data_IF_346974137097
#
_entry.id   IF_346974137097
#
_cell.length_a   1.000
_cell.length_b   1.000
_cell.length_c   1.000
_cell.angle_alpha   90.00
_cell.angle_beta   90.00
_cell.angle_gamma   90.00
#
_symmetry.space_group_name_H-M   'P 1'
#
loop_
_entity.id
_entity.type
_entity.pdbx_description
1 polymer ?
#
# COMPACT_ATOMS: atom_id res chain seq x y z
N UNK A 1 47.41 3.23 32.42
CA UNK A 1 47.74 2.98 30.84
C UNK A 1 46.55 1.90 30.52
N UNK A 2 45.33 2.04 30.52
CA UNK A 2 44.74 1.22 29.27
C UNK A 2 43.50 1.60 28.30
N UNK A 3 44.08 1.88 27.22
CA UNK A 3 43.33 2.19 25.93
C UNK A 3 42.22 1.45 25.92
N UNK A 4 40.80 1.66 25.96
CA UNK A 4 39.28 1.20 25.76
C UNK A 4 39.25 1.84 24.05
N UNK A 5 39.05 0.87 23.72
CA UNK A 5 39.43 0.83 22.09
C UNK A 5 37.31 0.89 22.14
N UNK A 6 36.82 2.47 21.66
CA UNK A 6 35.85 2.74 21.40
C UNK A 6 35.50 2.52 19.77
N UNK A 7 34.37 0.96 20.13
CA UNK A 7 33.93 0.15 18.67
C UNK A 7 33.00 1.26 18.60
N UNK A 8 32.42 2.42 17.65
CA UNK A 8 31.46 2.61 16.84
C UNK A 8 31.06 2.25 15.79
N UNK A 9 30.76 0.73 15.89
CA UNK A 9 29.53 0.46 15.03
C UNK A 9 29.01 1.45 14.40
N UNK A 10 29.22 1.64 13.26
CA UNK A 10 28.08 2.32 12.16
C UNK A 10 27.00 1.44 12.03
N UNK A 11 25.98 1.60 12.47
CA UNK A 11 24.99 1.22 12.16
C UNK A 11 24.46 1.76 10.84
N UNK A 12 24.77 0.98 9.79
CA UNK A 12 24.17 1.46 8.43
C UNK A 12 22.77 1.96 8.58
N UNK A 13 22.15 2.91 9.03
CA UNK A 13 20.71 3.05 8.77
C UNK A 13 20.14 2.95 7.60
N UNK A 14 19.72 1.94 6.94
CA UNK A 14 18.38 1.32 5.88
C UNK A 14 17.33 2.07 6.16
N UNK A 15 17.08 2.83 5.25
CA UNK A 15 15.99 3.44 5.81
C UNK A 15 14.50 2.75 6.20
N UNK A 16 14.27 2.97 7.20
CA UNK A 16 12.94 2.23 7.97
C UNK A 16 12.08 2.55 6.52
N UNK A 17 11.63 1.90 5.84
CA UNK A 17 10.74 1.91 5.11
C UNK A 17 9.62 1.15 5.61
N UNK A 18 8.30 1.79 5.70
CA UNK A 18 7.24 1.67 6.42
C UNK A 18 6.57 0.06 5.82
N UNK A 19 6.03 -0.32 6.42
CA UNK A 19 5.74 -1.73 6.28
C UNK A 19 4.38 -1.52 4.94
N UNK A 20 3.82 -0.56 4.93
CA UNK A 20 2.81 -0.21 4.25
C UNK A 20 3.43 0.41 2.26
N UNK A 21 4.32 1.42 2.71
CA UNK A 21 5.66 1.55 1.83
C UNK A 21 5.97 0.41 1.02
N UNK A 22 6.19 -0.70 1.60
CA UNK A 22 7.23 -1.95 1.12
C UNK A 22 6.00 -2.84 0.45
N UNK A 23 4.81 -3.13 0.59
CA UNK A 23 3.50 -3.81 0.21
C UNK A 23 3.17 -2.58 -1.39
N UNK A 24 3.64 -1.98 -1.61
CA UNK A 24 2.73 -0.64 -2.28
C UNK A 24 4.24 -1.17 -3.59
N UNK A 25 5.33 -0.98 -2.91
CA UNK A 25 6.41 -1.53 -3.92
C UNK A 25 6.60 -2.60 -4.39
N UNK A 26 6.23 -3.63 -3.62
CA UNK A 26 5.60 -5.21 -3.92
C UNK A 26 4.50 -5.05 -5.11
N UNK A 27 3.71 -4.55 -4.51
CA UNK A 27 2.32 -4.69 -5.81
C UNK A 27 3.12 -4.47 -7.26
N UNK A 28 3.31 -3.18 -7.30
CA UNK A 28 3.81 -2.05 -8.50
C UNK A 28 4.93 -2.74 -9.25
N UNK A 29 5.75 -3.95 -8.11
CA UNK A 29 6.43 -4.89 -8.96
C UNK A 29 5.95 -5.75 -9.54
N UNK A 30 4.88 -6.25 -9.08
CA UNK A 30 3.74 -7.43 -9.73
C UNK A 30 3.33 -7.14 -10.86
N UNK A 31 2.32 -5.64 -10.60
CA UNK A 31 1.80 -4.99 -11.49
C UNK A 31 2.93 -5.28 -12.77
N UNK A 32 3.27 -4.34 -12.87
CA UNK A 32 4.57 -3.82 -14.44
C UNK A 32 4.67 -5.38 -14.91
N UNK A 33 5.47 -6.72 -13.94
CA UNK A 33 5.94 -7.76 -14.51
C UNK A 33 4.65 -8.22 -15.51
N UNK A 34 3.28 -8.06 -14.93
CA UNK A 34 1.98 -8.69 -15.17
C UNK A 34 1.76 -8.17 -16.44
N UNK A 35 1.82 -6.73 -16.17
CA UNK A 35 1.53 -5.89 -18.26
C UNK A 35 2.67 -6.55 -19.23
N UNK A 36 4.08 -6.13 -18.43
CA UNK A 36 5.02 -6.72 -19.58
C UNK A 36 4.74 -7.91 -20.27
N UNK A 37 3.99 -9.24 -19.88
CA UNK A 37 3.68 -10.22 -20.28
C UNK A 37 2.20 -10.55 -20.58
N UNK A 38 1.25 -9.45 -20.11
CA UNK A 38 -0.03 -9.32 -20.72
C UNK A 38 0.06 -8.92 -21.70
N UNK A 39 0.58 -7.99 -22.13
CA UNK A 39 0.45 -6.91 -23.82
C UNK A 39 0.87 -7.86 -25.04
N UNK A 40 1.87 -8.45 -25.21
CA UNK A 40 2.62 -9.10 -25.64
C UNK A 40 1.43 -10.73 -25.67
N UNK A 41 1.00 -10.94 -24.59
CA UNK A 41 -0.26 -12.11 -25.00
C UNK A 41 -1.37 -11.48 -25.25
N UNK A 42 -1.98 -10.51 -25.03
CA UNK A 42 -3.45 -9.95 -25.95
C UNK A 42 -2.65 -9.32 -27.01
N UNK A 43 -1.46 -9.38 -28.14
CA UNK A 43 -1.41 -8.97 -28.80
C UNK A 43 -1.50 -10.39 -29.95
N UNK A 44 -1.09 -11.58 -29.15
CA UNK A 44 -0.82 -12.64 -29.73
C UNK A 44 -2.37 -13.60 -30.28
N UNK A 45 -2.75 -13.02 -29.15
CA UNK A 45 -4.38 -13.95 -28.78
C UNK A 45 -5.51 -13.25 -29.82
N UNK A 46 -5.51 -11.80 -29.63
CA UNK A 46 -6.45 -11.06 -30.57
C UNK A 46 -5.86 -10.46 -31.84
N UNK A 47 -4.85 -10.45 -31.80
CA UNK A 47 -4.23 -9.63 -32.93
C UNK A 47 -4.58 -9.99 -34.11
N UNK A 48 -4.74 -11.16 -34.99
CA UNK A 48 -5.52 -11.74 -36.09
C UNK A 48 -6.82 -11.34 -36.06
N UNK A 49 -7.52 -10.90 -35.12
CA UNK A 49 -8.87 -10.12 -35.55
C UNK A 49 -8.59 -8.64 -36.01
N UNK A 50 -7.53 -7.81 -35.63
CA UNK A 50 -7.62 -7.06 -35.84
C UNK A 50 -6.32 -6.64 -37.12
N UNK A 51 -5.68 -7.94 -38.16
CA UNK A 51 -5.10 -7.98 -39.13
C UNK A 51 -3.94 -7.67 -38.82
N UNK A 52 -3.16 -7.82 -37.39
CA UNK A 52 -2.06 -7.75 -36.83
C UNK A 52 -0.95 -8.50 -37.26
N UNK A 53 0.46 -8.46 -37.99
CA UNK A 53 1.44 -9.43 -38.45
C UNK A 53 1.87 -9.77 -37.01
N UNK A 54 2.08 -11.28 -37.02
CA UNK A 54 2.03 -12.09 -36.36
C UNK A 54 3.41 -12.84 -36.96
N UNK A 55 4.25 -13.10 -36.18
CA UNK A 55 5.47 -13.82 -36.82
C UNK A 55 5.18 -15.41 -37.46
N UNK A 56 5.75 -15.45 -38.53
CA UNK A 56 5.39 -16.56 -39.59
C UNK A 56 5.35 -18.06 -38.45
N UNK A 57 6.48 -18.31 -37.33
CA UNK A 57 6.22 -19.46 -36.88
C UNK A 57 5.07 -19.26 -35.95
N UNK A 58 4.21 -18.13 -35.49
CA UNK A 58 2.86 -18.37 -34.99
C UNK A 58 1.34 -17.93 -35.88
N UNK A 59 1.86 -18.18 -37.17
CA UNK A 59 0.61 -18.28 -38.05
C UNK A 59 0.73 -19.73 -39.06
N UNK A 60 -0.54 -19.94 -39.51
CA UNK A 60 -0.78 -21.57 -40.33
C UNK A 60 -0.94 -22.44 -39.40
N UNK A 61 -2.03 -23.34 -39.73
CA UNK A 61 -2.23 -24.23 -39.75
C UNK A 61 -0.93 -25.22 -38.70
N UNK A 62 0.25 -25.12 -39.62
CA UNK A 62 1.07 -26.36 -39.10
C UNK A 62 1.45 -25.72 -37.50
N UNK A 63 1.50 -24.35 -37.32
CA UNK A 63 2.01 -23.54 -36.37
C UNK A 63 0.94 -23.56 -35.13
N UNK A 64 -0.46 -23.84 -35.02
CA UNK A 64 -1.32 -23.90 -34.23
C UNK A 64 -0.71 -24.34 -32.53
N UNK A 65 -0.11 -25.69 -32.67
CA UNK A 65 0.55 -25.90 -31.42
C UNK A 65 1.64 -24.89 -30.84
N UNK A 66 2.64 -24.33 -31.58
CA UNK A 66 2.88 -23.38 -31.04
C UNK A 66 2.88 -22.13 -30.89
N UNK A 67 1.74 -21.50 -31.59
CA UNK A 67 0.76 -20.44 -31.37
C UNK A 67 0.11 -20.49 -30.21
N UNK A 68 -0.67 -21.76 -29.00
CA UNK A 68 -1.05 -22.00 -27.95
C UNK A 68 0.07 -22.17 -27.20
N UNK A 69 1.30 -23.20 -26.99
CA UNK A 69 2.36 -22.96 -26.14
C UNK A 69 2.86 -21.58 -25.81
N UNK A 70 2.89 -20.59 -26.85
CA UNK A 70 3.71 -19.37 -26.51
C UNK A 70 2.39 -18.91 -25.97
N UNK A 71 1.25 -19.04 -25.84
CA UNK A 71 0.35 -18.30 -24.71
C UNK A 71 0.15 -18.93 -23.64
N UNK A 72 0.18 -19.87 -23.49
CA UNK A 72 0.90 -20.65 -22.04
C UNK A 72 2.10 -20.54 -21.44
N UNK A 73 2.83 -20.25 -22.27
CA UNK A 73 4.44 -19.75 -21.57
C UNK A 73 4.69 -18.64 -21.11
N UNK A 74 3.48 -17.55 -21.86
CA UNK A 74 3.83 -16.00 -21.52
C UNK A 74 2.56 -15.92 -20.68
N UNK A 75 1.71 -16.61 -20.21
CA UNK A 75 0.89 -16.48 -18.83
C UNK A 75 1.70 -16.96 -17.69
N UNK A 76 2.55 -17.94 -17.93
CA UNK A 76 3.14 -18.32 -17.00
C UNK A 76 3.50 -17.41 -15.50
N UNK A 77 4.58 -16.71 -16.27
CA UNK A 77 5.00 -15.63 -15.41
C UNK A 77 4.16 -14.48 -14.22
N UNK A 78 2.48 -14.25 -15.38
CA UNK A 78 1.89 -13.66 -14.80
C UNK A 78 1.40 -14.42 -13.45
N UNK A 79 1.41 -15.61 -13.53
CA UNK A 79 0.60 -16.74 -12.57
C UNK A 79 1.40 -16.68 -11.80
N UNK A 80 2.88 -17.01 -11.44
CA UNK A 80 4.01 -16.85 -10.63
C UNK A 80 4.14 -15.87 -9.47
N UNK A 81 4.10 -14.48 -10.33
CA UNK A 81 4.35 -13.55 -9.38
C UNK A 81 2.84 -12.89 -8.69
N UNK A 82 1.87 -13.47 -9.18
CA UNK A 82 0.47 -13.48 -8.64
C UNK A 82 -0.28 -14.72 -8.03
N UNK A 83 0.80 -15.66 -7.36
CA UNK A 83 0.74 -16.94 -6.78
C UNK A 83 0.10 -16.60 -5.28
N UNK A 84 0.16 -15.63 -4.62
CA UNK A 84 -0.66 -15.15 -3.71
C UNK A 84 -1.99 -15.34 -3.50
N UNK A 85 -2.60 -15.18 -4.69
CA UNK A 85 -4.03 -14.88 -4.88
C UNK A 85 -4.77 -16.08 -4.65
N UNK A 86 -3.69 -17.41 -5.58
CA UNK A 86 -4.05 -18.67 -5.70
C UNK A 86 -3.87 -18.98 -4.12
N UNK A 87 -3.32 -19.20 -3.20
CA UNK A 87 -2.88 -19.84 -2.30
C UNK A 87 -3.74 -19.12 -0.83
N UNK A 88 -3.95 -18.27 -1.15
CA UNK A 88 -5.08 -17.29 0.12
C UNK A 88 -6.29 -18.09 -0.48
N UNK A 89 -6.59 -17.93 -1.41
CA UNK A 89 -8.29 -18.00 -2.32
C UNK A 89 -8.66 -19.66 -2.01
N UNK A 90 -7.47 -20.80 -2.13
CA UNK A 90 -7.75 -21.74 -2.01
C UNK A 90 -7.76 -22.13 -0.61
N UNK A 91 -7.06 -21.44 0.13
CA UNK A 91 -6.41 -21.33 1.55
C UNK A 91 -8.37 -21.27 2.18
N UNK A 92 -8.40 -20.05 2.09
CA UNK A 92 -10.10 -19.47 2.29
C UNK A 92 -11.13 -20.64 1.86
N UNK A 93 -11.10 -20.87 0.61
CA UNK A 93 -11.75 -22.00 0.26
C UNK A 93 -12.58 -23.15 0.84
N UNK A 94 -11.39 -23.56 1.48
CA UNK A 94 -10.82 -25.34 1.91
C UNK A 94 -11.57 -24.98 3.36
N UNK A 95 -11.17 -23.47 4.03
CA UNK A 95 -11.84 -23.24 5.05
C UNK A 95 -13.23 -22.72 5.42
N UNK A 96 -13.92 -23.25 4.12
CA UNK A 96 -15.70 -23.01 4.23
C UNK A 96 -15.95 -21.64 3.90
N UNK A 97 -14.47 -20.55 4.35
CA UNK A 97 -14.80 -18.68 4.11
C UNK A 97 -14.55 -18.27 2.77
N UNK A 98 -15.07 -18.10 1.80
CA UNK A 98 -14.86 -17.97 0.78
C UNK A 98 -14.23 -15.91 0.50
N UNK A 99 -13.45 -15.67 0.35
CA UNK A 99 -13.32 -14.44 -0.40
C UNK A 99 -13.30 -13.67 -1.90
N UNK A 100 -13.48 -12.50 -1.76
CA UNK A 100 -12.53 -12.31 -2.98
C UNK A 100 -11.36 -12.97 -3.76
N UNK A 101 -10.19 -13.34 -2.93
CA UNK A 101 -9.21 -14.04 -3.35
C UNK A 101 -9.53 -15.63 -3.98
N UNK A 102 -10.85 -15.84 -3.32
CA UNK A 102 -11.43 -17.05 -3.57
C UNK A 102 -11.59 -17.40 -5.01
N UNK A 103 -12.41 -16.01 -5.35
CA UNK A 103 -13.31 -15.67 -6.30
C UNK A 103 -12.08 -15.96 -7.56
N UNK A 104 -10.99 -14.67 -7.44
CA UNK A 104 -10.09 -14.82 -8.34
C UNK A 104 -9.14 -16.29 -8.61
N UNK A 105 -8.95 -16.80 -7.50
CA UNK A 105 -8.29 -18.22 -7.79
C UNK A 105 -9.24 -19.36 -8.90
N UNK A 106 -10.52 -19.79 -8.52
CA UNK A 106 -11.41 -20.33 -9.05
C UNK A 106 -11.16 -19.59 -10.87
N UNK A 107 -11.63 -18.59 -11.39
CA UNK A 107 -12.01 -18.27 -12.19
C UNK A 107 -10.51 -18.24 -12.98
N UNK A 108 -9.47 -18.08 -12.32
CA UNK A 108 -8.11 -18.18 -13.13
C UNK A 108 -7.88 -19.45 -13.27
N UNK A 109 -7.89 -20.23 -12.57
CA UNK A 109 -7.58 -22.06 -12.41
C UNK A 109 -8.35 -22.62 -13.58
N UNK A 110 -9.67 -21.94 -13.92
CA UNK A 110 -10.64 -22.53 -14.89
C UNK A 110 -10.19 -22.12 -16.04
N UNK A 111 -9.89 -20.50 -16.14
CA UNK A 111 -9.08 -20.87 -17.90
C UNK A 111 -7.69 -21.48 -17.72
N UNK A 112 -6.91 -21.67 -17.08
CA UNK A 112 -5.62 -22.09 -17.05
C UNK A 112 -5.65 -23.55 -17.53
N UNK A 113 -6.55 -24.29 -16.46
CA UNK A 113 -7.38 -25.66 -16.79
C UNK A 113 -7.68 -25.86 -18.40
N UNK A 114 -8.73 -25.45 -17.90
CA UNK A 114 -9.11 -25.16 -19.77
C UNK A 114 -8.28 -25.14 -20.99
N UNK A 115 -7.05 -23.86 -21.21
CA UNK A 115 -6.31 -23.73 -21.85
C UNK A 115 -5.39 -24.99 -22.18
N UNK A 116 -5.15 -25.73 -20.52
CA UNK A 116 -3.70 -26.66 -20.84
C UNK A 116 -5.21 -28.35 -21.89
N UNK A 117 -6.07 -28.12 -21.35
CA UNK A 117 -6.91 -29.07 -21.85
C UNK A 117 -7.28 -28.57 -23.71
N UNK A 118 -7.64 -27.39 -23.38
CA UNK A 118 -7.51 -26.90 -25.19
C UNK A 118 -6.26 -27.60 -26.25
N UNK A 119 -4.72 -27.32 -25.63
CA UNK A 119 -3.62 -27.82 -26.29
C UNK A 119 -3.79 -29.20 -26.29
N UNK A 120 -4.38 -29.80 -25.63
CA UNK A 120 -4.02 -31.16 -25.33
C UNK A 120 -4.76 -31.95 -26.53
N UNK A 121 -6.25 -31.34 -26.95
CA UNK A 121 -7.39 -31.24 -27.87
C UNK A 121 -6.61 -30.96 -29.29
N UNK A 122 -6.23 -30.10 -29.48
CA UNK A 122 -5.43 -29.85 -30.95
C UNK A 122 -4.03 -30.65 -30.69
N UNK A 123 -3.62 -30.88 -30.10
CA UNK A 123 -2.69 -31.94 -30.39
C UNK A 123 -2.86 -33.44 -30.60
N UNK A 124 -4.33 -33.64 -30.23
CA UNK A 124 -5.23 -34.81 -30.63
C UNK A 124 -5.42 -34.70 -32.46
N UNK A 125 -6.38 -33.26 -32.25
CA UNK A 125 -7.02 -32.85 -33.85
C UNK A 125 -5.70 -32.58 -35.05
N UNK A 126 -4.65 -32.30 -34.37
CA UNK A 126 -3.35 -32.62 -35.91
C UNK A 126 -3.27 -34.04 -35.78
N UNK A 127 -3.09 -34.65 -34.96
CA UNK A 127 -2.32 -36.26 -34.85
C UNK A 127 -3.76 -36.71 -35.73
N UNK A 128 -5.13 -36.67 -35.97
CA UNK A 128 -5.84 -37.22 -36.71
C UNK A 128 -6.59 -36.30 -37.51
N UNK A 129 -5.59 -35.38 -38.03
CA UNK A 129 -5.73 -34.86 -39.00
C UNK A 129 -7.49 -33.83 -39.13
N UNK A 130 -8.08 -33.71 -37.69
CA UNK A 130 -9.36 -33.41 -37.65
C UNK A 130 -9.44 -31.74 -37.50
N UNK A 131 -8.99 -30.92 -38.65
CA UNK A 131 -8.98 -29.68 -38.60
C UNK A 131 -10.34 -29.05 -38.07
N UNK A 132 -11.07 -29.58 -37.77
CA UNK A 132 -12.22 -28.44 -37.61
C UNK A 132 -11.79 -28.89 -35.64
N UNK A 133 -11.95 -30.04 -34.98
CA UNK A 133 -11.33 -29.27 -34.02
C UNK A 133 -10.27 -28.78 -33.12
N UNK A 134 -9.03 -28.99 -34.00
CA UNK A 134 -8.05 -27.67 -33.91
C UNK A 134 -8.25 -26.70 -33.88
N UNK A 135 -9.43 -26.30 -35.08
CA UNK A 135 -9.42 -24.52 -35.27
C UNK A 135 -10.49 -24.40 -33.73
N UNK A 136 -11.44 -24.98 -33.60
CA UNK A 136 -12.48 -24.58 -32.26
C UNK A 136 -11.68 -24.50 -31.17
N UNK A 137 -10.55 -25.38 -30.67
CA UNK A 137 -10.02 -25.34 -29.60
C UNK A 137 -8.97 -24.29 -29.75
N UNK A 138 -8.06 -23.90 -30.56
CA UNK A 138 -7.89 -22.78 -30.90
C UNK A 138 -8.03 -21.31 -30.65
N UNK A 139 -9.23 -20.83 -30.88
CA UNK A 139 -9.97 -19.87 -30.95
C UNK A 139 -10.53 -19.82 -29.43
N UNK A 140 -10.42 -21.08 -28.69
CA UNK A 140 -10.78 -21.10 -27.10
C UNK A 140 -9.66 -21.45 -25.83
N UNK A 141 -8.38 -20.81 -26.32
CA UNK A 141 -7.15 -21.01 -25.00
C UNK A 141 -7.32 -20.28 -23.97
N UNK A 142 -8.28 -18.89 -23.62
CA UNK A 142 -8.43 -18.35 -22.58
C UNK A 142 -6.93 -18.06 -21.58
N UNK A 143 -6.28 -18.19 -22.03
CA UNK A 143 -4.73 -17.52 -21.08
C UNK A 143 -5.11 -16.73 -20.36
N UNK A 144 -4.84 -15.51 -21.91
CA UNK A 144 -5.38 -13.89 -21.96
C UNK A 144 -5.91 -13.72 -21.09
N UNK A 145 -6.96 -14.47 -20.76
CA UNK A 145 -8.30 -14.39 -19.46
C UNK A 145 -7.72 -14.50 -17.90
N UNK A 146 -6.87 -15.49 -18.05
CA UNK A 146 -6.57 -15.90 -16.93
C UNK A 146 -5.44 -14.84 -16.18
N UNK A 147 -4.52 -14.17 -17.76
CA UNK A 147 -3.82 -13.46 -16.97
C UNK A 147 -4.34 -11.82 -16.79
N UNK A 148 -5.71 -11.61 -17.40
CA UNK A 148 -6.02 -10.18 -17.39
C UNK A 148 -6.75 -10.39 -16.16
N UNK A 149 -7.42 -11.05 -15.48
CA UNK A 149 -8.18 -11.60 -14.29
C UNK A 149 -6.70 -11.05 -12.85
N UNK A 150 -5.75 -11.53 -13.44
CA UNK A 150 -4.58 -11.22 -12.56
C UNK A 150 -3.90 -9.96 -12.33
N UNK A 151 -3.86 -9.69 -13.50
CA UNK A 151 -3.17 -8.37 -13.57
C UNK A 151 -4.28 -6.91 -13.30
N UNK A 152 -5.55 -6.96 -13.68
CA UNK A 152 -6.90 -6.13 -13.69
C UNK A 152 -6.61 -6.14 -12.26
N UNK A 153 -6.92 -7.22 -11.28
CA UNK A 153 -6.92 -7.03 -9.96
C UNK A 153 -5.28 -7.21 -9.15
N UNK A 154 -4.60 -7.14 -9.30
CA UNK A 154 -3.57 -6.21 -9.05
C UNK A 154 -3.34 -4.91 -9.43
N UNK A 155 -3.81 -4.00 -10.74
CA UNK A 155 -4.59 -3.27 -10.10
C UNK A 155 -5.37 -2.49 -9.42
N UNK A 156 -6.38 -2.90 -9.25
CA UNK A 156 -7.50 -2.66 -8.36
C UNK A 156 -6.63 -2.76 -6.74
N UNK A 157 -5.98 -3.80 -6.34
CA UNK A 157 -5.69 -4.01 -5.28
C UNK A 157 -4.53 -2.97 -5.12
N UNK A 158 -3.62 -2.75 -6.10
CA UNK A 158 -2.69 -1.52 -5.75
C UNK A 158 -3.31 -0.32 -5.49
N UNK A 159 -3.89 0.36 -6.94
CA UNK A 159 -5.03 1.80 -6.67
C UNK A 159 -5.76 1.63 -4.84
N UNK A 160 -6.21 0.93 -4.93
CA UNK A 160 -6.84 0.51 -3.33
C UNK A 160 -5.60 0.91 -2.02
N UNK A 161 -4.79 0.08 -1.77
CA UNK A 161 -4.01 0.29 -1.08
C UNK A 161 -2.84 1.87 -0.82
N UNK A 162 -3.01 2.34 -2.65
CA UNK A 162 -2.50 3.72 -2.61
C UNK A 162 -3.05 4.78 -2.27
N UNK A 163 -4.32 4.60 -2.13
CA UNK A 163 -5.12 5.84 -1.91
C UNK A 163 -5.69 5.81 -0.49
N UNK A 164 -5.42 4.30 0.36
CA UNK A 164 -5.58 3.81 2.11
C UNK A 164 -4.25 4.43 2.35
N UNK A 165 -3.13 4.42 1.77
CA UNK A 165 -1.72 5.11 2.54
C UNK A 165 -1.53 6.76 2.22
N UNK A 166 -2.44 7.36 1.62
CA UNK A 166 -2.50 8.80 1.39
C UNK A 166 -3.13 9.31 2.54
N UNK A 167 -4.01 8.16 2.89
CA UNK A 167 -5.44 8.74 3.90
C UNK A 167 -4.27 9.11 5.38
N UNK A 168 -4.02 7.45 5.95
CA UNK A 168 -2.98 7.15 6.44
C UNK A 168 -1.94 8.26 6.95
N UNK A 169 -0.86 8.15 6.06
CA UNK A 169 -0.11 9.72 5.95
C UNK A 169 -0.66 11.23 6.82
N UNK A 170 -1.85 11.54 6.28
CA UNK A 170 -2.24 12.75 6.37
C UNK A 170 -2.70 12.39 8.11
N UNK A 171 -3.71 11.77 8.49
CA UNK A 171 -3.62 11.00 9.89
C UNK A 171 -2.56 11.46 10.79
N UNK A 172 -1.47 10.48 10.34
CA UNK A 172 0.18 10.49 11.12
C UNK A 172 0.08 11.53 11.24
N UNK A 173 0.31 12.67 9.99
CA UNK A 173 0.97 14.04 10.07
C UNK A 173 0.29 14.67 11.32
N UNK A 174 -1.14 14.69 11.39
CA UNK A 174 -1.97 15.22 12.34
C UNK A 174 -1.50 14.45 13.69
N UNK A 175 -1.09 13.71 13.41
CA UNK A 175 -0.73 13.22 15.07
C UNK A 175 0.48 13.50 15.77
N UNK A 176 1.31 13.82 14.94
CA UNK A 176 2.78 14.29 14.68
C UNK A 176 2.74 15.73 14.95
N UNK A 177 1.24 16.84 15.50
CA UNK A 177 2.00 18.06 15.57
C UNK A 177 1.81 18.07 17.39
N UNK A 178 1.42 16.96 17.97
CA UNK A 178 1.29 17.18 18.91
C UNK A 178 3.24 16.39 19.62
N UNK A 179 3.68 17.62 20.96
CA UNK A 179 5.25 17.33 20.74
C UNK A 179 5.09 16.25 22.05
N UNK A 180 6.57 15.19 21.37
CA UNK A 180 6.59 14.34 22.38
C UNK A 180 7.37 14.69 24.10
N UNK A 181 7.21 15.49 24.42
CA UNK A 181 7.61 15.94 25.20
C UNK A 181 7.14 17.42 26.03
N UNK A 182 7.08 17.74 27.52
CA UNK A 182 6.09 18.69 27.73
C UNK A 182 7.40 19.22 28.92
N UNK A 183 7.65 20.64 29.12
CA UNK A 183 8.36 21.41 30.54
C UNK A 183 7.50 21.31 31.49
N UNK A 184 7.18 20.83 32.53
CA UNK A 184 6.21 20.70 33.40
C UNK A 184 6.74 21.74 34.47
N UNK A 185 6.17 22.32 35.78
CA UNK A 185 6.85 22.67 37.14
C UNK A 185 6.51 22.26 37.91
N UNK A 186 7.07 20.72 38.13
CA UNK A 186 7.57 20.24 39.91
C UNK A 186 8.08 20.79 41.05
N UNK A 187 7.15 20.55 42.31
CA UNK A 187 8.33 21.23 43.38
C UNK A 187 9.32 22.76 43.32
N UNK A 188 8.77 23.25 42.29
CA UNK A 188 8.95 24.99 42.01
C UNK A 188 10.56 24.72 40.83
N UNK A 189 10.69 23.62 40.40
CA UNK A 189 11.36 23.47 39.30
C UNK A 189 11.11 23.31 37.94
N UNK A 190 11.83 23.62 36.51
CA UNK A 190 11.16 22.69 35.37
C UNK A 190 11.79 22.01 35.15
N UNK A 191 11.02 21.08 34.77
CA UNK A 191 11.86 19.51 34.48
C UNK A 191 10.71 19.10 32.97
N UNK A 192 11.46 18.30 32.43
CA UNK A 192 11.16 18.11 30.80
C UNK A 192 10.31 16.34 31.11
N UNK A 193 9.36 16.15 31.04
CA UNK A 193 8.78 15.00 30.89
C UNK A 193 8.47 14.39 29.44
N UNK A 194 8.02 13.28 28.85
CA UNK A 194 7.13 12.79 28.17
C UNK A 194 5.96 12.92 28.35
N UNK A 195 5.13 13.64 27.36
CA UNK A 195 3.94 13.95 27.71
C UNK A 195 2.97 12.94 28.18
N UNK A 196 3.15 11.87 27.83
CA UNK A 196 2.32 10.44 28.25
C UNK A 196 2.30 10.73 29.94
N UNK A 197 3.08 10.75 30.49
CA UNK A 197 3.65 11.32 32.00
C UNK A 197 2.62 12.49 32.50
N UNK A 198 2.34 13.49 31.87
CA UNK A 198 1.35 14.76 32.62
C UNK A 198 0.06 14.17 33.05
N UNK A 199 0.34 15.05 34.32
CA UNK A 199 -1.25 14.85 34.77
C UNK A 199 -2.44 16.28 34.87
N UNK A 200 -3.67 15.69 35.19
CA UNK A 200 -4.50 16.72 35.15
C UNK A 200 -3.83 17.44 36.02
N UNK A 201 -3.52 18.97 36.25
CA UNK A 201 -3.36 19.75 36.66
C UNK A 201 -1.81 20.26 36.97
N UNK A 202 -1.29 19.80 36.47
CA UNK A 202 0.44 20.06 35.89
C UNK A 202 0.51 21.11 35.24
N UNK A 203 1.02 21.66 35.67
CA UNK A 203 1.93 23.39 35.57
C UNK A 203 2.69 23.31 34.62
N UNK A 204 2.55 23.59 32.97
CA UNK A 204 3.28 23.33 32.14
C UNK A 204 3.77 25.06 31.38
N UNK A 205 4.47 25.31 31.39
CA UNK A 205 5.59 26.24 30.71
C UNK A 205 5.52 26.40 29.06
N UNK A 206 4.92 26.95 28.28
CA UNK A 206 4.89 27.01 27.01
C UNK A 206 5.68 28.16 26.10
N UNK A 207 6.81 27.78 25.61
CA UNK A 207 7.88 29.10 24.73
C UNK A 207 7.15 29.36 23.43
N UNK A 208 7.50 30.31 23.26
CA UNK A 208 7.56 30.90 22.00
C UNK A 208 8.04 29.55 20.51
N UNK A 209 7.28 29.34 19.93
CA UNK A 209 7.91 28.27 18.96
C UNK A 209 7.34 26.64 19.08
N UNK A 210 7.13 26.43 20.73
CA UNK A 210 6.54 25.61 21.19
C UNK A 210 4.99 25.02 20.59
N UNK A 211 4.58 23.79 20.34
CA UNK A 211 3.34 23.24 20.43
C UNK A 211 2.95 23.21 21.93
N UNK A 212 1.51 22.80 21.88
CA UNK A 212 0.87 22.92 23.05
C UNK A 212 0.56 20.99 23.16
N UNK A 213 1.16 20.36 24.25
CA UNK A 213 1.34 19.26 24.85
C UNK A 213 0.27 18.69 25.01
N UNK A 214 -0.86 19.25 25.81
CA UNK A 214 -2.06 18.58 26.13
C UNK A 214 -3.48 19.97 26.41
N UNK A 215 -4.67 19.68 26.17
CA UNK A 215 -5.45 20.79 26.85
C UNK A 215 -5.86 20.87 27.90
N UNK A 216 -6.00 22.63 28.26
CA UNK A 216 -5.36 23.26 29.34
C UNK A 216 -6.04 25.05 29.42
N UNK A 217 -5.75 25.45 30.75
CA UNK A 217 -6.25 26.60 30.58
C UNK A 217 -4.94 27.80 30.81
N UNK A 218 -4.64 28.39 30.46
CA UNK A 218 -3.20 29.59 30.97
C UNK A 218 -4.53 29.82 32.07
N UNK A 219 -2.66 30.59 33.23
CA UNK A 219 -2.79 30.48 34.44
C UNK A 219 -2.15 31.66 34.58
N UNK A 220 -1.33 31.85 33.73
CA UNK A 220 0.00 33.13 33.80
C UNK A 220 0.63 33.54 32.78
N UNK A 221 0.79 34.90 32.01
CA UNK A 221 0.76 35.28 30.90
C UNK A 221 0.06 35.76 29.78
N UNK A 222 0.29 35.63 28.63
CA UNK A 222 -0.67 36.01 27.10
C UNK A 222 0.00 35.40 26.30
N UNK A 223 -0.25 35.16 24.96
CA UNK A 223 0.04 34.81 23.75
C UNK A 223 -1.15 34.72 22.64
N UNK A 224 -0.15 34.94 21.51
CA UNK A 224 -1.30 34.64 20.12
C UNK A 224 -0.28 33.05 19.81
N UNK A 225 -1.78 32.66 19.90
CA UNK A 225 -1.41 30.72 19.46
C UNK A 225 -2.22 30.78 18.27
N UNK A 226 -1.51 29.56 17.40
CA UNK A 226 -2.22 29.36 16.23
C UNK A 226 -2.70 27.92 16.22
N UNK A 227 -3.74 27.62 15.98
CA UNK A 227 -4.36 26.99 16.19
C UNK A 227 -5.13 26.43 14.67
N UNK A 228 -4.60 27.26 13.10
CA UNK A 228 -4.62 26.55 12.23
C UNK A 228 -4.86 25.10 11.64
N UNK A 229 -4.00 24.46 12.24
CA UNK A 229 -3.74 22.74 12.07
C UNK A 229 -5.18 22.26 12.56
N UNK A 230 -6.08 22.47 13.54
CA UNK A 230 -7.51 22.35 13.82
C UNK A 230 -8.73 22.75 13.53
N UNK A 231 -8.50 24.15 13.75
CA UNK A 231 -9.52 24.95 13.37
C UNK A 231 -9.70 25.12 11.72
N UNK A 232 -8.38 24.83 10.67
CA UNK A 232 -8.72 25.49 10.03
C UNK A 232 -8.60 27.22 9.64
N UNK A 233 -8.28 27.58 10.38
CA UNK A 233 -8.12 29.22 10.62
C UNK A 233 -6.64 29.70 10.41
N UNK A 234 -6.12 30.48 9.27
CA UNK A 234 -5.17 31.06 9.56
C UNK A 234 -4.47 32.11 10.31
N UNK A 235 -5.53 32.52 10.89
CA UNK A 235 -5.56 33.89 11.84
C UNK A 235 -5.15 33.44 13.47
N UNK A 236 -3.45 33.62 14.17
CA UNK A 236 -3.55 33.16 15.04
C UNK A 236 -4.40 33.92 16.57
N UNK A 237 -4.78 33.37 17.09
CA UNK A 237 -6.06 34.18 18.32
C UNK A 237 -5.26 34.46 19.49
N UNK A 238 -5.35 35.56 20.25
CA UNK A 238 -4.69 35.66 21.31
C UNK A 238 -5.58 35.46 22.36
N UNK A 239 -4.63 35.01 23.38
CA UNK A 239 -5.36 33.95 24.46
C UNK A 239 -4.19 34.74 25.80
N UNK A 240 -5.61 34.60 26.87
CA UNK A 240 -4.84 35.65 27.96
C UNK A 240 -5.52 34.60 29.31
N UNK A 241 -4.89 34.58 30.07
CA UNK A 241 -5.07 33.99 31.55
C UNK A 241 -6.73 34.03 31.63
N UNK A 242 -7.38 32.66 31.71
CA UNK A 242 -8.30 31.83 31.92
C UNK A 242 -9.07 30.92 30.88
N UNK A 243 -8.12 31.34 29.38
CA UNK A 243 -8.70 31.13 27.97
C UNK A 243 -8.06 29.67 28.04
N UNK A 244 -9.46 28.68 27.17
CA UNK A 244 -8.61 27.35 27.17
C UNK A 244 -7.66 27.72 25.80
N UNK A 245 -7.06 26.69 25.90
CA UNK A 245 -5.66 25.81 24.83
C UNK A 245 -6.05 24.81 24.55
N UNK A 246 -6.17 24.32 22.89
CA UNK A 246 -6.03 23.00 22.85
C UNK A 246 -4.50 22.40 22.35
N UNK A 247 -4.47 21.20 22.61
CA UNK A 247 -3.31 20.58 22.30
C UNK A 247 -3.11 20.56 21.04
N UNK A 248 -1.54 19.98 20.07
CA UNK A 248 -1.74 20.33 19.24
C UNK A 248 -1.48 21.92 18.57
N UNK A 249 -2.02 23.08 18.96
CA UNK A 249 -1.58 24.20 18.68
C UNK A 249 -0.57 25.02 19.05
N UNK A 250 0.19 25.75 17.86
CA UNK A 250 1.34 26.23 18.45
C UNK A 250 1.36 27.47 18.63
N UNK A 251 2.56 27.86 19.91
CA UNK A 251 2.43 29.35 20.43
C UNK A 251 3.54 30.29 19.38
N UNK A 252 2.92 30.98 19.12
CA UNK A 252 3.97 31.84 18.07
C UNK A 252 4.41 33.13 18.79
N UNK A 253 3.78 33.98 19.50
CA UNK A 253 4.77 35.10 20.41
C UNK A 253 3.86 34.97 22.17
N UNK A 254 5.44 35.76 22.90
CA UNK A 254 5.14 35.42 24.17
C UNK A 254 5.51 34.06 25.04
N UNK A 255 4.97 34.30 26.20
CA UNK A 255 5.60 32.98 27.19
C UNK A 255 4.32 32.77 28.06
N UNK A 256 3.98 31.48 28.19
CA UNK A 256 2.66 31.30 28.86
C UNK A 256 2.65 30.00 30.41
N UNK A 257 2.05 29.84 31.70
CA UNK A 257 1.55 29.19 31.78
C UNK A 257 0.45 28.31 32.10
N UNK A 258 0.56 27.41 31.53
CA UNK A 258 -0.71 26.42 31.52
C UNK A 258 -1.16 25.52 32.75
N UNK A 259 -2.14 25.02 32.89
CA UNK A 259 -2.81 23.78 33.62
C UNK A 259 -3.65 23.23 32.87
N UNK A 260 -2.88 21.89 33.02
CA UNK A 260 -3.42 20.55 32.19
C UNK A 260 -4.87 20.18 32.98
N UNK A 261 -5.84 20.38 31.69
CA UNK A 261 -7.44 19.88 32.35
C UNK A 261 -7.57 18.44 31.80
N UNK A 262 -7.06 18.28 30.52
CA UNK A 262 -7.48 16.71 29.99
C UNK A 262 -6.00 16.32 29.30
N UNK A 263 -5.74 15.14 29.93
CA UNK A 263 -4.99 13.97 29.26
C UNK A 263 -5.24 13.23 28.47
N UNK A 264 -4.50 12.95 27.30
CA UNK A 264 -4.88 11.60 26.57
C UNK A 264 -5.05 10.41 26.63
#
# INVERSE_FOLDING_TARGET
ALEQKNNQKKASATPNISPVEQDIKNMKFRLILSFVFLIPLMYISMGHMFGAPLPNFLTGNENVLSFALTQFLLTLPVVYVNRKYFQAGFKNLVKLHPNMDSLIAIGSSAALIYGVFAIYQIGIGLGYQDMETVHHYTMDLYFESSAMILALITLGKFLETKSKGKTSEAITKLLHLAPKTATVIRNGEEQEIPVEEVVVGDRIVIKPGQSIPVDGVIIEGSSSVDQSALTGESIPVEKNVGDKVIAASVNKMGSFHMEAQKVG
#
